data_IF_287755733722
#
_entry.id   IF_287755733722
#
_cell.length_a   1.000
_cell.length_b   1.000
_cell.length_c   1.000
_cell.angle_alpha   90.00
_cell.angle_beta   90.00
_cell.angle_gamma   90.00
#
_symmetry.space_group_name_H-M   'P 1'
#
loop_
_entity.id
_entity.type
_entity.pdbx_description
1 polymer ?
#
# COMPACT_ATOMS: atom_id res chain seq x y z
N UNK A 1 -31.44 -7.90 17.53
CA UNK A 1 -30.35 -8.54 17.25
C UNK A 1 -29.87 -7.54 16.10
N UNK A 2 -28.73 -7.50 16.07
CA UNK A 2 -28.36 -6.40 14.51
C UNK A 2 -27.76 -7.31 13.58
N UNK A 3 -28.32 -7.58 12.19
CA UNK A 3 -27.65 -8.41 11.37
C UNK A 3 -26.27 -8.51 10.89
N UNK A 4 -25.58 -9.65 11.13
CA UNK A 4 -24.20 -9.77 10.83
C UNK A 4 -23.93 -9.40 9.70
N UNK A 5 -23.25 -7.91 9.51
CA UNK A 5 -22.44 -7.83 8.28
C UNK A 5 -21.41 -8.72 7.48
N UNK A 6 -22.25 -9.38 6.33
CA UNK A 6 -21.49 -10.74 5.95
C UNK A 6 -20.36 -10.23 5.12
N UNK A 7 -18.94 -10.24 5.49
CA UNK A 7 -18.20 -9.79 4.86
C UNK A 7 -17.56 -11.20 3.85
N UNK A 8 -16.97 -10.60 2.69
CA UNK A 8 -16.51 -11.09 1.55
C UNK A 8 -14.96 -12.05 2.15
N UNK A 9 -15.42 -13.33 1.85
CA UNK A 9 -14.07 -13.91 1.62
C UNK A 9 -13.06 -13.84 0.87
N UNK A 10 -11.80 -13.57 1.56
CA UNK A 10 -10.57 -13.77 0.56
C UNK A 10 -9.20 -14.56 1.27
N UNK A 11 -8.29 -14.33 0.07
CA UNK A 11 -7.48 -15.57 0.96
C UNK A 11 -5.93 -14.23 1.57
N UNK A 12 -5.85 -15.20 2.33
CA UNK A 12 -4.26 -14.58 3.18
C UNK A 12 -3.18 -13.71 2.57
N UNK A 13 -3.41 -13.86 1.05
CA UNK A 13 -2.43 -13.39 -0.09
C UNK A 13 -3.67 -12.57 -1.35
N UNK A 14 -3.60 -11.74 -1.50
CA UNK A 14 -3.96 -11.41 -2.50
C UNK A 14 -3.39 -10.25 -3.30
N UNK A 15 -3.71 -10.02 -4.56
CA UNK A 15 -3.13 -8.86 -5.98
C UNK A 15 -4.28 -7.82 -4.93
N UNK A 16 -3.78 -6.35 -4.97
CA UNK A 16 -4.16 -5.33 -4.70
C UNK A 16 -4.23 -4.27 -5.61
N UNK A 17 -4.76 -2.81 -5.90
CA UNK A 17 -4.37 -2.24 -6.27
C UNK A 17 -4.29 -0.96 -5.56
N UNK A 18 -3.68 -0.14 -5.47
CA UNK A 18 -3.42 1.44 -4.81
C UNK A 18 -3.22 2.64 -5.87
N UNK A 19 -4.57 3.02 -6.34
CA UNK A 19 -4.77 3.69 -7.20
C UNK A 19 -4.02 5.65 -7.14
N UNK A 20 -4.26 5.96 -5.84
CA UNK A 20 -3.55 6.74 -4.60
C UNK A 20 -1.95 6.70 -5.34
N UNK A 21 -1.68 5.66 -5.01
CA UNK A 21 -0.05 5.53 -4.91
C UNK A 21 0.61 5.23 -6.22
N UNK A 22 -0.05 5.31 -7.36
CA UNK A 22 -0.10 4.90 -8.83
C UNK A 22 0.28 3.28 -9.28
N UNK A 23 -0.60 2.70 -8.34
CA UNK A 23 -0.05 1.23 -8.04
C UNK A 23 -1.30 0.23 -8.68
N UNK A 24 -1.03 -0.60 -9.80
CA UNK A 24 -2.07 -1.18 -10.40
C UNK A 24 -1.65 -2.59 -10.24
N UNK A 25 -0.76 -3.31 -9.40
CA UNK A 25 -0.83 -4.55 -9.06
C UNK A 25 0.12 -4.57 -7.75
N UNK A 26 0.26 -4.53 -6.60
CA UNK A 26 0.90 -5.63 -6.05
C UNK A 26 0.44 -6.36 -5.22
N UNK A 27 1.02 -7.56 -4.64
CA UNK A 27 1.23 -8.62 -4.20
C UNK A 27 0.64 -8.00 -2.47
N UNK A 28 -0.01 -8.22 -1.56
CA UNK A 28 -0.54 -8.10 -0.48
C UNK A 28 -0.86 -9.12 0.64
N UNK A 29 -0.10 -8.93 2.05
CA UNK A 29 -0.53 -9.96 2.80
C UNK A 29 -1.79 -9.29 4.03
N UNK A 30 -2.84 -10.15 3.64
CA UNK A 30 -3.89 -9.75 4.10
C UNK A 30 -3.64 -9.97 6.07
N UNK A 31 -2.86 -9.90 6.83
CA UNK A 31 -2.49 -9.91 8.56
C UNK A 31 -3.75 -9.12 9.19
N UNK A 32 -4.66 -9.92 9.77
CA UNK A 32 -5.49 -9.91 10.52
C UNK A 32 -4.78 -9.61 12.02
N UNK A 33 -3.54 -10.04 12.19
CA UNK A 33 -3.02 -9.67 13.40
C UNK A 33 -2.78 -8.56 13.44
N UNK A 34 -2.40 -7.28 12.27
CA UNK A 34 -1.77 -6.53 12.16
C UNK A 34 -2.85 -5.14 12.36
N UNK A 35 -2.87 -4.57 13.27
CA UNK A 35 -3.54 -3.36 13.06
C UNK A 35 -3.32 -1.80 12.55
N UNK A 36 -1.97 -1.77 11.75
CA UNK A 36 -1.73 -1.24 10.58
C UNK A 36 -0.98 -2.01 8.93
N UNK A 37 -1.59 -1.49 8.17
CA UNK A 37 -1.15 -1.50 7.02
C UNK A 37 1.24 -1.28 6.98
N UNK A 38 1.55 -2.07 6.46
CA UNK A 38 2.84 -1.83 6.06
C UNK A 38 3.22 -1.64 4.14
N UNK A 39 3.51 -1.19 4.12
CA UNK A 39 4.57 -1.05 2.52
C UNK A 39 6.23 -0.83 2.48
N UNK A 40 6.31 -2.00 1.69
CA UNK A 40 8.47 -2.01 1.59
C UNK A 40 8.42 -0.63 0.96
N UNK A 41 9.02 0.78 1.77
CA UNK A 41 9.42 2.14 0.75
C UNK A 41 10.82 2.09 1.18
N UNK A 42 11.67 2.64 -0.41
CA UNK A 42 12.87 3.14 -0.27
C UNK A 42 13.32 4.40 -1.24
N UNK A 43 13.94 5.20 -0.90
CA UNK A 43 14.18 6.65 -1.41
C UNK A 43 13.35 8.07 -0.76
N UNK A 44 13.18 7.34 0.46
CA UNK A 44 12.13 8.55 1.22
C UNK A 44 12.92 9.57 1.93
N UNK A 45 11.61 10.73 1.36
CA UNK A 45 12.02 11.93 1.56
C UNK A 45 11.13 12.32 2.17
N UNK A 46 10.54 13.46 3.20
CA UNK A 46 9.86 14.45 3.52
C UNK A 46 9.99 15.94 2.57
N UNK A 47 8.71 16.32 2.81
CA UNK A 47 8.58 17.60 2.55
C UNK A 47 6.93 18.07 2.34
N UNK A 48 7.34 19.90 2.19
CA UNK A 48 6.06 20.04 2.70
C UNK A 48 5.34 20.76 1.09
N UNK A 49 3.95 20.04 1.00
CA UNK A 49 3.19 21.04 -0.07
C UNK A 49 1.79 21.27 0.28
N UNK A 50 1.12 22.39 0.02
CA UNK A 50 -0.17 22.59 0.01
C UNK A 50 -0.12 22.76 1.84
N UNK A 51 0.73 23.11 2.68
CA UNK A 51 1.04 23.39 4.27
C UNK A 51 0.46 22.36 4.52
N UNK A 52 0.83 21.32 4.47
CA UNK A 52 1.10 19.96 5.00
C UNK A 52 2.35 18.96 4.63
N UNK A 53 2.26 18.51 5.38
CA UNK A 53 3.15 17.19 5.55
C UNK A 53 3.53 15.98 4.61
N UNK A 54 4.19 15.78 3.85
CA UNK A 54 4.22 14.83 2.67
C UNK A 54 5.35 13.83 2.58
N UNK A 55 5.79 12.72 2.50
CA UNK A 55 6.35 11.86 2.27
C UNK A 55 6.14 11.38 0.36
N UNK A 56 7.80 11.51 -0.17
CA UNK A 56 7.68 10.76 -1.60
C UNK A 56 8.44 9.66 -1.18
N UNK A 57 8.39 8.03 -1.33
CA UNK A 57 9.14 7.14 -1.89
C UNK A 57 8.96 5.94 -2.99
N UNK A 58 10.30 5.21 -3.15
CA UNK A 58 9.88 4.44 -4.14
C UNK A 58 9.93 3.09 -3.64
N UNK A 59 9.21 2.44 -4.06
CA UNK A 59 8.51 1.13 -4.03
C UNK A 59 9.25 -0.12 -4.98
N UNK A 60 9.06 -1.51 -5.03
CA UNK A 60 8.83 -2.12 -5.76
C UNK A 60 7.61 -3.03 -5.65
N UNK A 61 6.74 -2.87 -6.95
CA UNK A 61 5.40 -3.71 -6.41
C UNK A 61 5.45 -4.94 -7.38
N UNK A 62 6.57 -5.65 -6.96
CA UNK A 62 6.54 -7.06 -7.58
C UNK A 62 7.43 -7.93 -7.04
N UNK A 63 7.70 -8.92 -6.38
CA UNK A 63 8.68 -10.00 -5.73
C UNK A 63 9.87 -10.20 -6.60
N UNK A 64 11.21 -9.96 -5.94
CA UNK A 64 12.16 -10.18 -6.67
C UNK A 64 11.94 -10.16 -7.73
N UNK A 65 11.57 -8.37 -8.17
CA UNK A 65 11.60 -7.55 -9.05
C UNK A 65 12.34 -6.43 -8.66
N UNK A 66 13.87 -5.86 -9.01
CA UNK A 66 14.32 -4.17 -8.60
C UNK A 66 14.17 -3.50 -10.01
N UNK A 67 13.51 -4.02 -11.26
CA UNK A 67 14.04 -3.10 -12.55
C UNK A 67 12.79 -2.62 -12.10
N UNK A 68 11.30 -2.88 -11.71
CA UNK A 68 10.50 -1.73 -11.67
C UNK A 68 10.12 -1.23 -10.49
N UNK A 69 10.64 0.04 -10.62
CA UNK A 69 9.79 1.31 -9.40
C UNK A 69 8.66 1.98 -10.00
N UNK A 70 7.80 2.46 -8.51
CA UNK A 70 7.00 3.18 -9.17
C UNK A 70 7.86 3.96 -7.57
N UNK A 71 7.32 5.41 -7.99
CA UNK A 71 7.53 6.89 -7.16
C UNK A 71 5.93 7.24 -6.80
N UNK A 72 6.19 7.08 -5.12
CA UNK A 72 4.41 7.81 -4.74
C UNK A 72 4.98 8.87 -3.89
N UNK A 73 3.79 9.55 -3.96
CA UNK A 73 3.44 10.41 -3.01
C UNK A 73 2.45 10.39 -2.01
N UNK A 74 2.75 10.44 -0.39
CA UNK A 74 1.23 10.22 0.42
C UNK A 74 1.61 11.67 1.40
N UNK A 75 0.28 12.14 1.86
CA UNK A 75 0.40 13.13 3.12
C UNK A 75 0.10 12.19 4.24
#
# INVERSE_FOLDING_TARGET
>A
MSKQKQLSIIGWREWIVLPSLGVTAIKAKIDTGARSSAIHAFHVETFWKDEKHWVRFQMHPFQRNTSKIITAEAE
#
